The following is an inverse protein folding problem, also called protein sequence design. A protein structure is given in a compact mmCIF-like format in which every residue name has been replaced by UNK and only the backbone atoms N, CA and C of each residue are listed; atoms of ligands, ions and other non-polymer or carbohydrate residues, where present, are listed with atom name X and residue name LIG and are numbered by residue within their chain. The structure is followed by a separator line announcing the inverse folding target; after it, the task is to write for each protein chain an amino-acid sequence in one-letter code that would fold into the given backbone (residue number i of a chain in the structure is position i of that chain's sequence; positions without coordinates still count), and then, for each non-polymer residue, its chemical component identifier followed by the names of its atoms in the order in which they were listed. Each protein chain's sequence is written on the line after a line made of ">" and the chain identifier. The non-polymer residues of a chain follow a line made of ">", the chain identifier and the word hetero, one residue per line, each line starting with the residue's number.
data_IF_402824410652
#
_entry.id   IF_402824410652
#
_cell.length_a   1.000
_cell.length_b   1.000
_cell.length_c   1.000
_cell.angle_alpha   90.00
_cell.angle_beta   90.00
_cell.angle_gamma   90.00
#
_symmetry.space_group_name_H-M   'P 1'
#
loop_
_entity.id
_entity.type
_entity.pdbx_description
1 polymer ?
#
# COMPACT_ATOMS: atom_id res chain seq x y z
N UNK A 1 5.20 48.70 2.12
CA UNK A 1 5.93 47.57 1.41
C UNK A 1 5.57 46.46 1.70
N UNK A 2 4.96 45.86 0.22
CA UNK A 2 3.62 44.73 0.30
C UNK A 2 4.38 43.09 0.57
N UNK A 3 4.22 42.69 1.53
CA UNK A 3 4.69 41.20 1.72
C UNK A 3 3.61 39.91 1.50
N UNK A 4 1.99 40.72 1.06
CA UNK A 4 1.32 39.76 0.71
C UNK A 4 1.36 39.60 -1.16
N UNK A 5 2.34 39.41 -1.56
CA UNK A 5 2.90 38.91 -2.70
C UNK A 5 3.99 38.14 -2.71
N UNK A 6 4.15 37.36 -1.52
CA UNK A 6 4.95 36.57 -1.38
C UNK A 6 4.17 35.09 -1.82
N UNK A 7 4.27 34.74 -2.80
CA UNK A 7 3.35 33.60 -3.08
C UNK A 7 3.84 32.35 -2.79
N UNK A 8 3.32 31.69 -1.45
CA UNK A 8 3.35 30.66 -0.68
C UNK A 8 3.51 29.30 -1.91
N UNK A 9 2.06 29.60 -2.50
CA UNK A 9 2.59 28.63 -3.53
C UNK A 9 3.88 28.25 -4.88
N UNK A 10 4.76 29.59 -5.25
CA UNK A 10 5.82 29.10 -4.82
C UNK A 10 6.91 28.42 -4.30
N UNK A 11 7.23 28.39 -3.14
CA UNK A 11 7.90 27.93 -1.96
C UNK A 11 7.41 26.57 -1.51
N UNK A 12 5.71 26.59 -1.98
CA UNK A 12 5.49 25.05 -1.87
C UNK A 12 6.18 24.00 -2.66
N UNK A 13 5.78 24.88 -4.52
CA UNK A 13 6.41 24.41 -5.94
C UNK A 13 7.72 23.90 -5.23
N UNK A 14 8.38 24.88 -4.86
CA UNK A 14 10.09 24.50 -4.52
C UNK A 14 10.84 23.58 -3.58
N UNK A 15 9.70 23.17 -2.52
CA UNK A 15 9.91 21.72 -2.02
C UNK A 15 9.54 20.30 -2.14
N UNK A 16 8.41 20.77 -3.35
CA UNK A 16 8.19 19.27 -4.08
C UNK A 16 9.36 18.74 -5.48
N UNK A 17 10.35 20.06 -5.99
CA UNK A 17 10.75 19.43 -6.96
C UNK A 17 12.25 18.89 -6.00
N UNK A 18 12.91 19.21 -5.04
CA UNK A 18 14.02 18.48 -4.45
C UNK A 18 13.76 17.28 -4.13
N UNK A 19 12.49 16.67 -3.85
CA UNK A 19 12.26 15.52 -3.20
C UNK A 19 11.69 14.42 -4.38
N UNK A 20 12.33 14.70 -6.03
CA UNK A 20 12.37 13.60 -6.36
C UNK A 20 13.49 12.52 -6.87
N UNK A 21 12.91 10.86 -5.87
CA UNK A 21 14.75 10.45 -6.38
C UNK A 21 14.59 9.82 -7.94
N UNK A 22 15.94 10.70 -8.54
CA UNK A 22 15.87 9.71 -9.35
C UNK A 22 16.29 7.93 -9.53
N UNK A 23 15.28 7.07 -9.27
CA UNK A 23 15.67 5.98 -9.24
C UNK A 23 16.00 5.76 -10.73
N UNK A 24 17.48 5.52 -11.05
CA UNK A 24 18.26 4.40 -11.90
C UNK A 24 18.07 3.28 -11.75
N UNK A 25 17.00 2.86 -12.84
CA UNK A 25 16.40 1.48 -13.00
C UNK A 25 18.41 0.55 -13.35
N UNK A 26 18.70 0.40 -12.49
CA UNK A 26 20.11 -0.47 -13.16
C UNK A 26 20.06 -1.74 -12.92
N UNK A 27 19.70 -2.13 -13.89
CA UNK A 27 19.37 -3.90 -14.10
C UNK A 27 17.96 -4.24 -14.29
N UNK A 28 17.69 -4.56 -15.74
CA UNK A 28 16.42 -4.54 -16.37
C UNK A 28 16.47 -6.33 -15.91
N UNK A 29 16.53 -7.10 -15.40
CA UNK A 29 15.99 -8.79 -15.27
C UNK A 29 14.88 -8.59 -14.75
N UNK A 30 14.24 -9.83 -15.14
CA UNK A 30 12.78 -10.40 -14.75
C UNK A 30 13.25 -11.70 -13.77
N UNK A 31 12.87 -12.06 -12.85
CA UNK A 31 12.90 -13.52 -11.76
C UNK A 31 11.91 -14.04 -11.16
N UNK A 32 11.01 -15.02 -11.19
CA UNK A 32 10.45 -15.98 -10.76
C UNK A 32 10.43 -16.08 -9.37
N UNK A 33 9.38 -15.36 -8.79
CA UNK A 33 9.68 -14.90 -6.92
C UNK A 33 9.13 -16.53 -6.50
N UNK A 34 7.95 -16.85 -6.93
CA UNK A 34 6.91 -17.89 -6.19
C UNK A 34 6.93 -18.73 -6.90
N UNK A 35 5.96 -20.13 -6.99
CA UNK A 35 6.20 -21.44 -7.84
C UNK A 35 4.53 -21.86 -6.86
N UNK A 36 3.58 -22.34 -7.69
CA UNK A 36 2.31 -22.61 -7.37
C UNK A 36 2.30 -23.84 -7.70
N UNK A 37 2.44 -25.39 -7.28
CA UNK A 37 1.58 -26.18 -8.27
C UNK A 37 0.19 -26.00 -8.25
N UNK A 38 -0.92 -26.50 -9.26
CA UNK A 38 -2.05 -26.42 -9.43
C UNK A 38 -2.99 -27.52 -9.47
N UNK A 39 -1.89 -28.45 -9.54
CA UNK A 39 -2.62 -29.77 -9.31
C UNK A 39 -2.29 -30.72 -8.27
N UNK A 40 -3.01 -31.41 -7.40
CA UNK A 40 -3.21 -32.03 -6.01
C UNK A 40 -2.27 -33.05 -5.99
N UNK A 41 -2.44 -33.67 -7.08
CA UNK A 41 -0.99 -34.98 -7.29
C UNK A 41 -0.33 -35.36 -8.54
N UNK A 42 0.70 -34.41 -8.69
CA UNK A 42 1.39 -34.19 -9.75
C UNK A 42 2.18 -35.59 -9.98
N UNK A 43 2.42 -35.81 -10.97
CA UNK A 43 2.97 -36.62 -11.58
C UNK A 43 4.86 -36.70 -11.61
N UNK A 44 5.05 -35.08 -11.68
CA UNK A 44 6.62 -34.83 -11.62
C UNK A 44 6.35 -33.64 -10.53
N UNK A 45 7.25 -33.27 -9.69
CA UNK A 45 7.66 -33.24 -8.08
C UNK A 45 8.95 -31.89 -8.46
N UNK A 46 8.58 -30.73 -8.83
CA UNK A 46 9.66 -29.54 -8.83
C UNK A 46 10.41 -29.61 -7.48
N UNK A 47 11.49 -29.77 -7.68
CA UNK A 47 12.29 -29.05 -6.55
C UNK A 47 12.73 -28.14 -6.33
N UNK A 48 13.32 -27.43 -7.27
CA UNK A 48 13.71 -26.37 -7.84
C UNK A 48 13.11 -26.07 -9.30
N UNK A 49 13.22 -24.44 -9.51
CA UNK A 49 12.43 -24.10 -10.44
C UNK A 49 13.04 -22.36 -10.50
N UNK A 50 14.26 -21.99 -10.95
CA UNK A 50 14.41 -21.03 -11.20
C UNK A 50 14.26 -20.52 -12.71
N UNK A 51 13.93 -18.97 -13.02
CA UNK A 51 13.33 -18.62 -14.14
C UNK A 51 13.78 -17.29 -14.31
N UNK A 52 15.58 -17.08 -14.43
CA UNK A 52 15.63 -15.71 -14.33
C UNK A 52 15.90 -14.88 -16.10
N UNK A 53 14.93 -14.29 -16.50
CA UNK A 53 15.26 -13.35 -18.14
C UNK A 53 16.15 -12.51 -17.71
N UNK A 54 17.45 -12.23 -18.35
CA UNK A 54 18.64 -10.84 -18.96
C UNK A 54 17.58 -10.25 -19.45
N UNK A 55 17.35 -8.46 -19.40
CA UNK A 55 17.20 -7.78 -21.45
C UNK A 55 18.89 -7.52 -21.69
N UNK A 56 20.00 -7.29 -20.89
CA UNK A 56 21.09 -7.15 -21.95
C UNK A 56 21.56 -7.71 -22.92
N UNK A 57 21.29 -9.23 -22.54
CA UNK A 57 22.23 -10.03 -23.43
C UNK A 57 20.94 -11.09 -24.22
N UNK A 58 19.70 -10.77 -24.01
CA UNK A 58 18.22 -11.58 -24.57
C UNK A 58 18.21 -12.74 -24.26
N UNK A 59 18.50 -13.19 -22.86
CA UNK A 59 18.98 -14.73 -22.66
C UNK A 59 17.76 -15.14 -21.30
N UNK A 60 17.37 -16.08 -21.19
CA UNK A 60 16.73 -16.73 -20.41
C UNK A 60 17.90 -17.96 -19.45
N UNK A 61 18.13 -17.40 -18.13
CA UNK A 61 18.72 -18.53 -17.41
C UNK A 61 18.05 -19.68 -16.89
N UNK A 62 17.64 -20.61 -17.49
CA UNK A 62 16.78 -21.57 -16.40
C UNK A 62 17.14 -22.73 -15.33
N UNK A 63 17.72 -22.79 -14.23
CA UNK A 63 17.82 -23.69 -13.45
C UNK A 63 16.47 -24.86 -12.75
N UNK A 64 16.39 -25.90 -13.31
CA UNK A 64 15.31 -26.80 -13.01
C UNK A 64 15.50 -28.15 -12.02
N UNK A 65 15.15 -28.41 -11.12
CA UNK A 65 15.37 -29.62 -10.68
C UNK A 65 14.13 -30.20 -10.01
N UNK A 66 13.91 -31.77 -10.20
CA UNK A 66 12.60 -32.33 -10.13
C UNK A 66 12.97 -33.73 -9.80
N UNK A 67 11.51 -34.77 -8.93
CA UNK A 67 11.74 -35.49 -9.56
C UNK A 67 10.50 -36.34 -10.70
N UNK A 68 10.86 -37.56 -11.40
CA UNK A 68 9.26 -37.86 -12.22
C UNK A 68 8.99 -39.08 -11.52
N UNK A 69 7.88 -39.30 -11.24
CA UNK A 69 7.15 -41.03 -11.00
C UNK A 69 7.27 -41.43 -12.25
N UNK A 70 6.83 -41.32 -13.47
CA UNK A 70 6.24 -41.86 -14.60
C UNK A 70 7.82 -41.70 -15.75
N UNK A 71 7.30 -42.54 -16.92
CA UNK A 71 8.18 -42.05 -18.18
C UNK A 71 8.03 -40.89 -18.60
N UNK A 72 8.16 -39.61 -19.03
CA UNK A 72 7.53 -38.95 -20.37
C UNK A 72 8.57 -38.80 -21.47
N UNK A 73 7.55 -39.49 -22.35
CA UNK A 73 8.00 -39.25 -23.98
C UNK A 73 7.59 -38.66 -24.18
N UNK A 74 8.56 -38.16 -25.19
CA UNK A 74 7.51 -36.32 -26.77
C UNK A 74 6.97 -35.37 -25.74
N UNK A 75 7.07 -34.87 -24.23
CA UNK A 75 6.74 -34.30 -23.60
C UNK A 75 6.23 -33.13 -24.12
N UNK A 76 5.14 -32.20 -23.80
CA UNK A 76 4.81 -30.91 -25.02
C UNK A 76 4.76 -30.18 -23.55
N UNK A 77 5.32 -29.01 -23.42
CA UNK A 77 5.12 -27.54 -22.75
C UNK A 77 4.36 -26.57 -23.12
N UNK A 78 2.73 -26.15 -22.82
CA UNK A 78 2.30 -25.53 -22.75
C UNK A 78 2.50 -23.61 -21.72
N UNK A 79 3.13 -22.38 -22.14
CA UNK A 79 3.36 -21.68 -21.97
C UNK A 79 2.39 -20.65 -21.99
N UNK A 80 1.38 -20.25 -21.09
CA UNK A 80 0.70 -19.17 -21.39
C UNK A 80 1.00 -18.33 -19.87
N UNK A 81 1.36 -17.31 -20.74
CA UNK A 81 1.32 -16.15 -19.68
C UNK A 81 -0.10 -15.37 -19.75
N UNK A 82 -0.19 -14.76 -18.78
CA UNK A 82 -1.38 -13.99 -17.61
C UNK A 82 -1.25 -12.94 -16.91
N UNK A 83 -1.60 -11.56 -17.32
CA UNK A 83 -1.98 -10.49 -16.94
C UNK A 83 -2.88 -10.26 -16.10
N UNK A 84 -3.31 -10.12 -14.94
CA UNK A 84 -4.24 -9.97 -14.27
C UNK A 84 -5.32 -11.04 -14.72
N UNK A 85 -5.45 -12.19 -14.66
CA UNK A 85 -6.54 -12.86 -15.06
C UNK A 85 -6.57 -13.13 -16.47
N UNK A 86 -6.18 -12.07 -17.48
CA UNK A 86 -6.30 -12.22 -19.02
C UNK A 86 -4.96 -13.39 -19.85
N UNK A 87 -5.32 -13.93 -20.89
CA UNK A 87 -4.25 -14.65 -21.38
C UNK A 87 -3.65 -13.72 -22.58
N UNK A 88 -2.76 -13.49 -22.27
CA UNK A 88 -1.63 -12.62 -22.99
C UNK A 88 -0.97 -13.33 -24.49
N UNK A 89 -0.35 -14.73 -23.99
CA UNK A 89 0.15 -15.28 -24.69
C UNK A 89 -0.02 -16.86 -24.36
N UNK A 90 -0.43 -17.69 -25.46
CA UNK A 90 -0.28 -18.62 -24.88
C UNK A 90 -0.14 -20.19 -26.57
N UNK A 91 1.35 -20.54 -25.94
CA UNK A 91 1.92 -21.14 -27.03
C UNK A 91 2.63 -22.51 -26.13
N UNK A 92 2.46 -23.79 -26.91
CA UNK A 92 2.79 -24.97 -26.68
C UNK A 92 4.71 -25.07 -27.85
N UNK A 93 5.64 -26.14 -26.68
CA UNK A 93 6.79 -26.42 -27.11
C UNK A 93 7.36 -27.42 -27.10
N UNK A 94 7.92 -28.61 -27.83
CA UNK A 94 7.88 -29.97 -27.50
C UNK A 94 8.98 -29.83 -27.03
N UNK A 95 9.22 -30.24 -25.39
CA UNK A 95 10.53 -30.42 -25.07
C UNK A 95 11.48 -31.36 -25.42
N UNK A 96 10.95 -32.16 -26.22
CA UNK A 96 12.47 -33.10 -26.73
C UNK A 96 13.14 -32.69 -28.04
N UNK A 97 12.52 -30.95 -28.67
CA UNK A 97 13.45 -30.10 -29.66
C UNK A 97 14.19 -29.09 -28.59
N UNK A 98 14.33 -29.33 -27.32
CA UNK A 98 15.14 -28.46 -26.97
C UNK A 98 16.74 -29.57 -26.78
N UNK A 99 17.84 -29.15 -27.59
CA UNK A 99 18.87 -29.87 -27.61
C UNK A 99 19.84 -29.93 -26.36
N UNK A 100 19.14 -30.41 -25.24
CA UNK A 100 19.69 -30.28 -23.54
C UNK A 100 19.35 -31.46 -23.29
N UNK A 101 20.68 -32.08 -22.40
CA UNK A 101 21.20 -33.06 -22.09
C UNK A 101 20.05 -33.56 -20.75
N UNK A 102 18.99 -34.58 -20.51
CA UNK A 102 18.27 -34.96 -19.41
C UNK A 102 16.68 -34.35 -19.11
N UNK A 103 16.29 -33.95 -20.41
CA UNK A 103 14.80 -33.67 -21.21
C UNK A 103 14.27 -34.64 -21.55
N UNK A 104 15.07 -35.27 -22.21
CA UNK A 104 13.97 -36.33 -23.01
C UNK A 104 15.28 -37.45 -23.48
N UNK A 105 14.47 -38.47 -22.99
CA UNK A 105 13.74 -38.97 -22.46
C UNK A 105 13.37 -39.27 -20.69
N UNK A 106 13.07 -38.55 -19.75
CA UNK A 106 12.32 -38.81 -18.24
C UNK A 106 12.09 -40.23 -17.90
N UNK A 107 13.07 -40.60 -17.32
CA UNK A 107 12.79 -42.05 -17.30
C UNK A 107 12.09 -42.24 -15.49
N UNK A 108 11.46 -42.89 -15.23
CA UNK A 108 10.38 -43.24 -14.09
C UNK A 108 11.08 -43.54 -12.84
N UNK A 109 10.87 -43.04 -12.03
CA UNK A 109 11.41 -42.99 -10.73
C UNK A 109 12.44 -41.99 -10.46
N UNK A 110 13.05 -40.99 -11.68
CA UNK A 110 14.68 -40.52 -11.68
C UNK A 110 14.50 -39.27 -11.00
N UNK A 111 15.52 -38.57 -10.96
CA UNK A 111 15.65 -37.53 -10.90
C UNK A 111 16.34 -36.25 -12.07
N UNK A 112 16.05 -35.65 -11.87
CA UNK A 112 16.15 -34.51 -13.11
C UNK A 112 16.66 -33.40 -13.12
N UNK A 113 17.83 -32.64 -13.28
CA UNK A 113 18.42 -31.80 -12.76
C UNK A 113 19.38 -31.03 -14.32
N UNK A 114 18.35 -29.73 -14.76
CA UNK A 114 18.82 -29.10 -15.89
C UNK A 114 19.20 -27.84 -15.69
N UNK A 115 20.34 -27.38 -15.85
CA UNK A 115 20.82 -25.48 -16.00
C UNK A 115 21.04 -25.24 -17.35
N UNK A 116 20.85 -24.11 -18.07
CA UNK A 116 20.98 -23.89 -19.12
C UNK A 116 20.65 -22.31 -19.68
N UNK A 117 21.54 -21.65 -19.97
CA UNK A 117 20.80 -20.64 -21.15
C UNK A 117 20.30 -20.55 -22.67
N UNK A 118 19.48 -20.28 -22.64
CA UNK A 118 18.49 -19.97 -23.75
C UNK A 118 18.64 -18.79 -24.44
N UNK A 119 19.00 -17.84 -25.49
CA UNK A 119 18.32 -17.16 -26.49
C UNK A 119 16.78 -17.04 -26.31
N UNK A 120 16.45 -15.81 -26.61
CA UNK A 120 15.20 -15.54 -26.49
C UNK A 120 14.69 -15.19 -27.63
N UNK A 121 13.76 -15.68 -28.59
CA UNK A 121 13.50 -15.46 -30.60
C UNK A 121 13.07 -14.32 -30.04
N UNK A 122 13.73 -13.40 -30.75
CA UNK A 122 13.05 -11.43 -31.39
C UNK A 122 11.82 -11.32 -31.35
N UNK A 123 11.03 -12.43 -31.63
CA UNK A 123 9.67 -12.40 -31.71
C UNK A 123 8.42 -12.27 -30.77
N UNK A 124 9.34 -12.25 -29.37
CA UNK A 124 8.59 -12.44 -28.34
C UNK A 124 9.20 -11.35 -27.55
N UNK A 125 10.49 -10.63 -27.82
CA UNK A 125 11.21 -9.82 -27.52
C UNK A 125 10.36 -8.57 -27.86
N UNK A 126 10.10 -8.57 -28.93
CA UNK A 126 9.10 -6.94 -29.33
C UNK A 126 7.89 -7.01 -29.31
N UNK A 127 7.29 -8.11 -28.37
CA UNK A 127 5.98 -7.84 -27.71
C UNK A 127 6.00 -7.45 -26.03
N UNK A 128 7.60 -7.34 -25.50
CA UNK A 128 7.16 -6.93 -24.28
C UNK A 128 7.58 -5.75 -24.09
N UNK A 129 6.53 -4.88 -23.74
CA UNK A 129 6.90 -3.22 -23.25
C UNK A 129 7.83 -2.99 -22.91
N UNK A 130 8.86 -1.96 -22.97
CA UNK A 130 10.11 -1.26 -21.96
C UNK A 130 9.76 -1.43 -20.58
N UNK A 131 8.42 -0.86 -20.28
CA UNK A 131 8.06 0.12 -18.76
C UNK A 131 7.92 -1.45 -18.02
N UNK A 132 7.65 -2.52 -18.37
CA UNK A 132 7.70 -3.78 -17.69
C UNK A 132 8.87 -4.09 -17.26
N UNK A 133 10.09 -3.60 -17.54
CA UNK A 133 11.06 -3.47 -16.59
C UNK A 133 11.14 -2.47 -15.29
N UNK A 134 10.53 -1.68 -15.00
CA UNK A 134 10.61 -0.56 -14.03
C UNK A 134 9.17 -0.79 -13.38
N UNK A 135 8.54 -2.05 -13.06
CA UNK A 135 7.65 -2.24 -12.12
C UNK A 135 8.42 -3.95 -10.97
N UNK A 136 8.11 -3.22 -10.07
CA UNK A 136 8.81 -4.20 -8.83
C UNK A 136 7.89 -5.78 -9.18
N UNK A 137 6.80 -5.55 -9.13
CA UNK A 137 5.64 -6.28 -9.49
C UNK A 137 4.92 -6.33 -10.69
N UNK A 138 4.94 -7.22 -11.48
CA UNK A 138 4.26 -6.81 -13.14
C UNK A 138 2.86 -7.79 -12.76
N UNK A 139 1.93 -8.70 -11.94
CA UNK A 139 1.11 -9.41 -11.52
C UNK A 139 1.24 -10.41 -13.26
N UNK A 140 2.20 -10.69 -13.67
CA UNK A 140 2.13 -11.12 -15.00
C UNK A 140 2.72 -12.74 -14.05
N UNK A 141 1.54 -13.88 -14.52
CA UNK A 141 1.58 -14.93 -14.00
C UNK A 141 2.40 -15.50 -14.99
N UNK A 142 3.27 -16.69 -15.08
CA UNK A 142 2.98 -17.93 -15.73
C UNK A 142 2.35 -19.42 -15.20
N UNK A 143 1.86 -19.87 -16.38
CA UNK A 143 1.41 -20.84 -16.56
C UNK A 143 1.78 -22.00 -17.18
N UNK A 144 2.65 -23.01 -16.46
CA UNK A 144 3.95 -23.97 -16.99
C UNK A 144 2.95 -25.11 -17.42
N UNK A 145 2.32 -25.90 -18.34
CA UNK A 145 1.57 -27.13 -18.06
C UNK A 145 2.34 -28.28 -19.40
N UNK A 146 3.02 -29.16 -18.87
CA UNK A 146 3.29 -30.38 -18.91
C UNK A 146 3.08 -31.50 -19.49
N UNK A 147 2.42 -31.78 -20.92
CA UNK A 147 1.34 -33.04 -21.28
C UNK A 147 1.88 -33.94 -21.76
N UNK A 148 2.11 -35.21 -21.87
CA UNK A 148 2.12 -36.24 -22.36
C UNK A 148 1.13 -36.45 -23.68
N UNK A 149 1.88 -36.73 -24.96
CA UNK A 149 0.54 -36.83 -25.83
C UNK A 149 0.32 -38.65 -25.99
N UNK A 150 0.99 -39.23 -25.03
CA UNK A 150 0.74 -40.66 -24.82
C UNK A 150 -0.83 -40.79 -23.75
N UNK A 151 -0.74 -39.92 -22.89
CA UNK A 151 -1.60 -39.75 -21.68
C UNK A 151 -2.70 -38.57 -21.33
N UNK A 152 -4.05 -39.06 -21.60
CA UNK A 152 -4.60 -37.67 -21.55
C UNK A 152 -4.50 -36.49 -19.73
N UNK A 153 -4.39 -37.77 -18.74
CA UNK A 153 -3.98 -36.71 -17.48
C UNK A 153 -2.87 -36.86 -17.10
N UNK A 154 -1.91 -36.68 -18.13
CA UNK A 154 -0.37 -36.08 -17.45
C UNK A 154 -0.57 -34.73 -17.47
N UNK A 155 -1.05 -33.93 -16.67
CA UNK A 155 -0.40 -32.68 -16.39
C UNK A 155 0.44 -32.32 -14.95
N UNK A 156 1.60 -31.32 -15.41
CA UNK A 156 2.27 -30.90 -14.26
C UNK A 156 1.87 -29.37 -14.37
N UNK A 157 0.85 -29.12 -13.53
CA UNK A 157 0.65 -27.61 -14.04
C UNK A 157 1.66 -26.86 -12.96
N UNK A 158 1.79 -25.46 -13.34
CA UNK A 158 2.82 -24.71 -12.47
C UNK A 158 2.76 -23.91 -12.47
N UNK A 159 1.80 -22.50 -11.54
CA UNK A 159 1.55 -21.20 -11.98
C UNK A 159 2.83 -20.12 -11.29
N UNK A 160 3.79 -19.19 -11.39
CA UNK A 160 5.02 -18.76 -11.36
C UNK A 160 4.49 -17.35 -11.12
N UNK A 161 5.20 -16.89 -10.51
CA UNK A 161 4.79 -15.17 -11.03
C UNK A 161 6.47 -14.59 -11.05
N UNK A 162 6.32 -13.60 -12.04
CA UNK A 162 7.45 -12.66 -12.54
C UNK A 162 7.36 -11.57 -12.18
N UNK A 163 8.71 -11.16 -11.30
CA UNK A 163 9.18 -9.76 -10.88
C UNK A 163 10.42 -9.23 -11.33
N UNK A 164 10.42 -7.66 -11.28
CA UNK A 164 11.87 -7.18 -11.05
C UNK A 164 12.87 -6.89 -9.66
N UNK A 165 13.39 -7.96 -9.02
CA UNK A 165 14.37 -7.84 -7.93
C UNK A 165 14.71 -5.99 -7.77
N UNK A 166 15.52 -5.58 -8.87
CA UNK A 166 15.94 -4.54 -8.89
C UNK A 166 15.02 -3.41 -9.39
N UNK A 167 14.02 -3.17 -9.30
CA UNK A 167 12.38 -2.30 -9.73
C UNK A 167 12.35 -1.88 -8.17
N UNK A 168 12.32 -0.40 -7.62
CA UNK A 168 11.91 0.16 -6.41
C UNK A 168 10.35 -0.36 -6.29
N UNK A 169 10.26 -0.75 -4.64
CA UNK A 169 9.19 -0.94 -4.16
C UNK A 169 8.19 0.35 -4.12
N UNK A 170 7.09 0.06 -4.56
CA UNK A 170 5.70 0.93 -4.67
C UNK A 170 5.22 1.47 -3.54
N UNK A 171 5.79 0.61 -2.31
CA UNK A 171 5.77 1.22 -1.22
C UNK A 171 7.14 1.82 -0.42
N UNK A 172 6.67 3.05 -0.74
CA UNK A 172 8.29 3.85 -0.15
C UNK A 172 7.56 5.37 0.63
N UNK A 173 8.63 5.62 1.62
CA UNK A 173 8.27 6.38 2.51
C UNK A 173 8.41 7.75 1.41
N UNK A 174 8.75 7.89 0.63
CA UNK A 174 8.74 9.49 -0.44
C UNK A 174 7.29 9.85 -0.93
N UNK A 175 6.29 9.39 -1.17
CA UNK A 175 4.87 9.59 -1.42
C UNK A 175 4.30 9.89 -0.04
N UNK A 176 4.59 9.04 1.07
CA UNK A 176 4.43 9.31 2.52
C UNK A 176 4.52 10.58 3.06
N UNK A 177 5.62 11.09 2.37
CA UNK A 177 6.32 12.00 3.53
C UNK A 177 5.39 13.45 2.39
N UNK A 178 5.73 13.43 0.71
CA UNK A 178 4.93 14.22 0.24
C UNK A 178 3.63 14.83 0.70
N UNK A 179 2.97 13.38 0.74
CA UNK A 179 1.45 13.74 1.23
C UNK A 179 1.31 14.47 2.59
N UNK A 180 2.15 14.06 3.66
CA UNK A 180 2.41 14.82 4.56
C UNK A 180 2.66 16.02 4.61
N UNK A 181 3.44 16.57 3.78
CA UNK A 181 4.23 17.84 4.09
C UNK A 181 3.13 18.90 3.15
N UNK A 182 2.12 18.51 2.29
CA UNK A 182 0.61 18.90 1.59
C UNK A 182 -0.23 19.54 2.97
N UNK A 183 -0.19 18.36 3.61
CA UNK A 183 -1.36 18.84 4.49
C UNK A 183 -0.71 19.80 5.34
N UNK A 184 0.77 19.33 5.96
CA UNK A 184 1.58 20.50 7.30
C UNK A 184 1.26 22.05 6.06
N UNK A 185 1.39 21.57 4.94
CA UNK A 185 1.01 23.31 4.02
C UNK A 185 0.39 23.99 4.43
N UNK A 186 -0.86 22.97 4.01
CA UNK A 186 -2.59 23.70 4.03
C UNK A 186 -2.88 23.90 5.45
N UNK A 187 -2.78 23.06 6.51
CA UNK A 187 -2.55 23.79 8.01
C UNK A 187 -2.00 25.15 8.36
N UNK A 188 -0.86 25.72 8.40
CA UNK A 188 -0.33 26.25 7.98
C UNK A 188 -0.71 27.63 7.64
N UNK A 189 -1.26 27.53 6.36
CA UNK A 189 -1.85 28.41 5.29
C UNK A 189 -3.20 28.79 6.23
N UNK A 190 -4.08 28.05 6.70
CA UNK A 190 -5.14 28.37 7.51
C UNK A 190 -4.72 29.47 8.52
N UNK A 191 -3.70 28.32 9.54
CA UNK A 191 -3.11 29.64 10.89
C UNK A 191 -2.69 30.94 10.31
N UNK A 192 -2.12 30.88 9.09
CA UNK A 192 -1.83 32.42 8.96
C UNK A 192 -3.19 32.88 8.36
N UNK A 193 -4.41 32.52 8.22
CA UNK A 193 -5.60 33.20 7.85
C UNK A 193 -6.42 33.43 8.99
N UNK A 194 -6.01 32.75 10.13
CA UNK A 194 -6.54 32.68 11.20
C UNK A 194 -6.35 34.52 11.90
N UNK A 195 -5.31 34.27 11.63
CA UNK A 195 -3.92 35.40 12.45
C UNK A 195 -4.83 36.75 11.43
N UNK A 196 -4.45 36.77 10.46
CA UNK A 196 -4.84 38.30 9.57
C UNK A 196 -6.42 38.07 10.09
N UNK A 197 -7.06 37.24 10.28
CA UNK A 197 -8.57 38.02 10.67
C UNK A 197 -8.43 38.48 11.89
N UNK A 198 -7.94 37.82 12.82
CA UNK A 198 -7.74 38.13 14.42
C UNK A 198 -7.11 39.57 14.34
N UNK A 199 -6.28 40.16 13.44
CA UNK A 199 -6.05 41.91 13.72
C UNK A 199 -6.57 42.51 12.25
N UNK A 200 -7.47 42.68 11.89
CA UNK A 200 -7.62 43.03 10.30
C UNK A 200 -9.39 43.13 10.86
N UNK A 201 -9.96 42.50 11.96
CA UNK A 201 -11.24 42.74 12.00
C UNK A 201 -12.36 42.14 11.14
N UNK A 202 -11.84 41.81 9.78
CA UNK A 202 -12.35 41.46 8.83
C UNK A 202 -13.02 40.08 8.62
N UNK A 203 -14.38 40.15 8.45
CA UNK A 203 -15.16 38.86 8.37
C UNK A 203 -14.51 37.67 7.57
N UNK A 204 -14.18 36.58 8.61
CA UNK A 204 -13.25 35.46 8.91
C UNK A 204 -13.38 34.48 6.79
N UNK A 205 -14.81 34.82 6.24
CA UNK A 205 -15.14 34.20 5.43
C UNK A 205 -14.40 34.71 4.18
N UNK A 206 -13.96 35.98 4.11
CA UNK A 206 -13.39 36.78 3.20
C UNK A 206 -11.64 36.41 2.93
N UNK A 207 -10.81 35.97 4.08
CA UNK A 207 -9.43 35.76 4.46
C UNK A 207 -9.11 34.31 3.74
N UNK A 208 -10.24 33.09 3.60
CA UNK A 208 -10.22 32.12 3.46
C UNK A 208 -10.11 31.76 1.75
N UNK A 209 -10.81 32.67 0.95
CA UNK A 209 -11.11 32.53 -0.09
C UNK A 209 -9.93 33.07 -1.11
N UNK A 210 -8.82 33.51 -0.65
CA UNK A 210 -8.08 34.68 -1.44
C UNK A 210 -6.78 33.62 -1.61
N UNK A 211 -6.71 32.35 -1.06
CA UNK A 211 -5.51 31.45 -1.66
C UNK A 211 -5.73 30.78 -2.31
N UNK A 212 -4.70 30.22 -3.13
CA UNK A 212 -4.66 29.15 -4.09
C UNK A 212 -4.21 27.83 -3.42
N UNK A 213 -3.93 27.22 -2.43
CA UNK A 213 -3.55 26.47 -1.86
C UNK A 213 -4.81 25.70 -1.15
N UNK A 214 -4.66 24.21 -1.49
CA UNK A 214 -5.91 22.93 -1.17
C UNK A 214 -6.12 23.45 0.39
N UNK A 215 -7.92 23.19 0.71
CA UNK A 215 -8.08 22.81 2.20
C UNK A 215 -7.48 21.71 2.83
N UNK A 216 -7.31 21.39 4.15
CA UNK A 216 -6.94 20.12 5.29
C UNK A 216 -7.83 19.31 4.44
N UNK A 217 -9.15 20.00 4.52
CA UNK A 217 -10.35 18.67 4.48
C UNK A 217 -9.82 18.09 2.79
N UNK A 218 -9.52 18.95 1.94
CA UNK A 218 -9.24 18.62 0.60
C UNK A 218 -8.23 17.55 0.46
N UNK A 219 -6.99 17.89 0.65
CA UNK A 219 -6.13 16.61 0.90
C UNK A 219 -6.21 15.67 1.88
N UNK A 220 -6.78 15.40 2.56
CA UNK A 220 -7.14 14.39 3.38
C UNK A 220 -8.11 13.45 2.82
N UNK A 221 -9.30 14.13 2.37
CA UNK A 221 -10.40 13.39 1.67
C UNK A 221 -9.63 13.07 0.69
N UNK A 222 -8.85 13.69 -0.53
CA UNK A 222 -8.26 13.26 -1.16
C UNK A 222 -7.58 11.58 -1.05
N UNK A 223 -6.85 11.62 -0.07
CA UNK A 223 -5.54 10.72 0.38
C UNK A 223 -6.66 9.31 1.42
N UNK A 224 -7.48 9.72 2.06
CA UNK A 224 -8.83 8.82 2.06
C UNK A 224 -9.46 7.95 1.02
N UNK A 225 -9.56 8.87 -0.14
CA UNK A 225 -9.91 8.07 -1.21
C UNK A 225 -9.13 7.38 -1.97
N UNK A 226 -8.15 8.30 -1.78
CA UNK A 226 -6.90 6.71 -2.69
C UNK A 226 -6.69 5.45 -1.70
N UNK A 227 -6.30 5.99 -0.24
CA UNK A 227 -6.48 4.76 0.56
C UNK A 227 -7.85 3.96 0.47
N UNK A 228 -8.79 4.02 0.80
CA UNK A 228 -10.08 3.35 0.35
C UNK A 228 -9.67 2.49 -0.66
N UNK A 229 -10.18 3.09 -1.62
CA UNK A 229 -9.57 2.73 -3.14
C UNK A 229 -8.89 1.18 -3.33
N UNK A 230 -8.08 1.49 -2.51
CA UNK A 230 -6.96 0.43 -2.33
C UNK A 230 -7.54 -1.01 -1.17
N UNK A 231 -8.54 -0.74 -0.27
CA UNK A 231 -9.04 -1.61 0.61
C UNK A 231 -10.27 -2.36 0.14
N UNK A 232 -11.16 -1.96 -1.29
CA UNK A 232 -11.89 -2.93 -1.66
C UNK A 232 -11.55 -4.13 -1.81
N UNK A 233 -13.02 -4.64 -1.68
CA UNK A 233 -12.46 -6.53 -2.10
C UNK A 233 -12.12 -6.76 -3.33
N UNK A 234 -11.56 -6.18 -4.21
CA UNK A 234 -11.38 -6.51 -5.94
C UNK A 234 -9.92 -7.36 -5.45
N UNK A 235 -9.88 -8.21 -5.96
CA UNK A 235 -8.55 -8.63 -6.91
C UNK A 235 -7.63 -7.59 -7.30
N UNK A 236 -7.07 -6.57 -6.98
CA UNK A 236 -6.35 -5.80 -7.18
C UNK A 236 -4.78 -6.03 -7.03
N UNK A 237 -3.73 -5.99 -8.49
CA UNK A 237 -2.66 -5.95 -8.31
C UNK A 237 -2.26 -5.69 -7.25
N UNK A 238 -0.93 -6.47 -6.77
CA UNK A 238 -0.01 -6.05 -5.46
C UNK A 238 0.81 -4.63 -5.19
N UNK A 239 0.61 -4.19 -6.88
CA UNK A 239 1.75 -2.96 -7.33
C UNK A 239 1.02 -1.69 -6.30
N UNK A 240 -0.54 -1.94 -6.88
CA UNK A 240 -1.90 -1.19 -6.36
C UNK A 240 -2.15 -1.28 -5.17
N UNK A 241 -2.31 -1.92 -4.12
CA UNK A 241 -2.38 -1.93 -2.72
C UNK A 241 -0.79 -1.06 -2.53
N UNK A 242 0.88 -1.82 -2.42
CA UNK A 242 1.26 -1.08 -2.12
C UNK A 242 1.51 0.36 -2.56
N UNK A 243 1.03 1.12 -3.66
CA UNK A 243 1.00 2.31 -3.51
C UNK A 243 0.07 3.20 -2.94
N UNK A 244 -1.17 2.39 -2.72
CA UNK A 244 -2.27 2.93 -1.96
C UNK A 244 -2.15 3.07 0.05
N UNK A 245 -1.46 1.47 0.10
CA UNK A 245 -0.93 1.66 1.17
C UNK A 245 0.33 3.03 1.83
N UNK A 246 0.77 3.83 0.75
CA UNK A 246 1.89 4.88 1.41
C UNK A 246 0.66 5.96 1.61
N UNK A 247 -0.33 6.06 1.17
CA UNK A 247 -1.57 7.36 2.35
C UNK A 247 -2.61 6.18 3.17
N UNK A 248 -2.15 5.30 3.89
CA UNK A 248 -2.80 4.68 4.49
C UNK A 248 -3.01 5.47 5.92
N UNK A 249 -1.78 6.68 5.96
CA UNK A 249 -1.81 7.30 7.57
C UNK A 249 -3.38 8.68 7.41
N UNK A 250 -3.86 8.77 5.97
CA UNK A 250 -5.16 9.24 6.34
C UNK A 250 -6.52 8.79 6.28
N UNK A 251 -6.62 7.81 6.32
CA UNK A 251 -7.43 6.45 7.57
C UNK A 251 -7.01 6.42 8.62
N UNK A 252 -6.16 6.70 8.62
CA UNK A 252 -5.79 6.51 10.63
C UNK A 252 -5.04 5.30 10.38
N UNK A 253 -4.65 4.77 9.65
CA UNK A 253 -4.30 3.15 9.48
C UNK A 253 -2.65 3.28 9.22
N UNK A 254 -1.91 3.54 10.62
CA UNK A 254 -0.59 3.70 10.89
C UNK A 254 -0.33 2.53 12.36
N UNK A 255 0.85 2.04 11.61
CA UNK A 255 1.69 1.01 12.93
C UNK A 255 2.55 1.92 13.58
N UNK A 256 2.08 2.26 14.79
CA UNK A 256 2.94 3.50 15.59
C UNK A 256 3.18 2.33 16.75
N UNK A 257 4.32 1.90 17.13
CA UNK A 257 4.80 1.03 17.87
C UNK A 257 3.96 0.58 19.13
N UNK A 258 3.78 2.59 20.47
CA UNK A 258 2.85 2.28 21.81
C UNK A 258 1.61 1.89 21.33
N UNK A 259 1.06 2.24 20.15
CA UNK A 259 -0.35 2.13 19.83
C UNK A 259 -0.42 0.39 19.49
N UNK A 260 0.33 -0.03 19.09
CA UNK A 260 0.19 -1.02 19.10
C UNK A 260 0.43 -2.13 20.39
N UNK A 261 1.01 -1.69 20.84
CA UNK A 261 1.18 -2.39 22.06
C UNK A 261 0.35 -2.14 23.26
N UNK A 262 -0.31 -1.06 23.32
CA UNK A 262 -1.28 -0.67 23.82
C UNK A 262 -2.76 -1.76 23.30
N UNK A 263 -3.14 -1.68 21.90
CA UNK A 263 -4.00 -2.47 21.75
C UNK A 263 -3.85 -3.88 21.58
N UNK A 264 -2.33 -4.40 21.79
CA UNK A 264 -2.43 -5.93 21.94
C UNK A 264 -2.39 -5.91 23.54
N UNK A 265 -2.34 -5.40 24.45
CA UNK A 265 -2.95 -5.43 25.62
C UNK A 265 -4.86 -5.77 25.96
N UNK A 266 -4.67 -4.66 25.10
CA UNK A 266 -6.38 -4.56 25.34
C UNK A 266 -6.96 -5.97 24.89
N UNK A 267 -6.32 -6.57 23.85
CA UNK A 267 -7.16 -7.48 23.00
C UNK A 267 -6.24 -8.92 23.93
N UNK A 268 -5.55 -9.05 24.77
CA UNK A 268 -4.68 -9.92 25.20
C UNK A 268 -6.14 -10.16 26.81
N UNK A 269 -6.46 -9.20 27.24
CA UNK A 269 -6.97 -8.97 28.49
C UNK A 269 -8.65 -9.66 28.02
N UNK A 270 -8.89 -9.40 26.83
CA UNK A 270 -10.38 -9.89 26.25
C UNK A 270 -10.23 -11.60 25.81
N UNK A 271 -9.21 -11.50 25.67
CA UNK A 271 -8.91 -13.69 25.09
C UNK A 271 -8.83 -13.99 26.49
N UNK A 272 -8.50 -13.71 27.79
CA UNK A 272 -8.34 -14.20 29.18
C UNK A 272 -10.32 -14.29 29.43
N UNK A 273 -11.00 -13.78 29.07
CA UNK A 273 -12.05 -14.24 29.40
C UNK A 273 -13.16 -15.18 28.92
N UNK A 274 -13.16 -16.22 28.68
CA UNK A 274 -13.00 -17.42 28.43
C UNK A 274 -15.40 -17.83 28.39
N UNK A 275 -15.41 -16.43 27.97
CA UNK A 275 -17.02 -16.81 28.15
C UNK A 275 -17.88 -16.14 27.43
N UNK A 276 -17.42 -15.47 26.83
CA UNK A 276 -18.20 -14.53 25.84
C UNK A 276 -17.33 -14.59 24.61
N UNK A 277 -17.43 -15.76 23.88
CA UNK A 277 -16.95 -15.98 22.15
C UNK A 277 -18.69 -16.20 21.23
N UNK A 278 -19.23 -14.89 21.76
CA UNK A 278 -20.30 -14.93 20.73
C UNK A 278 -20.97 -13.64 20.64
N UNK A 279 -19.60 -12.39 20.36
CA UNK A 279 -20.00 -10.84 19.82
C UNK A 279 -18.79 -10.31 18.44
N UNK A 280 -17.80 -11.60 18.17
CA UNK A 280 -16.75 -11.36 17.16
C UNK A 280 -17.05 -12.36 16.47
N UNK A 281 -18.25 -12.94 15.79
CA UNK A 281 -18.14 -14.13 14.67
C UNK A 281 -19.65 -13.28 13.91
N UNK A 282 -19.93 -12.06 13.88
CA UNK A 282 -20.51 -11.45 12.69
C UNK A 282 -19.60 -11.71 11.65
N UNK A 283 -19.51 -13.25 10.90
CA UNK A 283 -18.84 -12.85 9.81
C UNK A 283 -19.55 -12.21 8.51
N UNK A 284 -19.26 -11.42 8.05
CA UNK A 284 -19.51 -10.92 6.65
C UNK A 284 -20.35 -12.15 6.13
N UNK A 285 -21.68 -11.25 5.68
CA UNK A 285 -22.90 -12.51 4.77
C UNK A 285 -22.20 -12.65 4.07
N UNK A 286 -21.27 -12.98 3.45
CA UNK A 286 -20.42 -13.34 2.12
C UNK A 286 -20.19 -15.01 1.90
N UNK A 287 -19.79 -15.37 3.05
CA UNK A 287 -19.06 -16.80 3.10
C UNK A 287 -19.48 -17.91 3.44
N UNK A 288 -20.29 -18.13 3.38
CA UNK A 288 -21.26 -19.17 3.95
C UNK A 288 -21.39 -20.45 2.43
N UNK A 289 -20.27 -21.20 3.02
CA UNK A 289 -20.05 -22.42 1.89
C UNK A 289 -19.78 -23.64 2.55
N UNK A 290 -20.36 -24.83 2.27
CA UNK A 290 -20.44 -25.33 3.03
C UNK A 290 -19.33 -26.24 4.08
N UNK A 291 -18.75 -26.53 4.94
CA UNK A 291 -17.93 -27.38 5.45
C UNK A 291 -17.66 -29.12 5.33
N UNK A 292 -17.29 -28.89 3.85
CA UNK A 292 -16.48 -29.84 3.62
C UNK A 292 -15.54 -30.12 2.33
N UNK A 293 -14.72 -29.06 2.70
CA UNK A 293 -13.60 -28.88 1.28
C UNK A 293 -12.52 -28.70 2.68
N UNK A 294 -11.38 -29.51 2.34
CA UNK A 294 -9.78 -29.13 2.60
C UNK A 294 -9.64 -28.20 2.40
N UNK A 295 -8.63 -27.35 3.08
CA UNK A 295 -8.40 -26.16 3.05
C UNK A 295 -8.23 -25.17 1.74
N UNK A 296 -9.14 -24.86 1.07
CA UNK A 296 -8.96 -24.11 0.03
C UNK A 296 -8.12 -23.01 0.25
N UNK A 297 -6.63 -22.21 -0.01
CA UNK A 297 -5.58 -21.58 0.26
C UNK A 297 -7.24 -20.20 -0.04
N UNK A 298 -7.85 -19.63 0.56
CA UNK A 298 -8.57 -18.49 -0.01
C UNK A 298 -7.39 -17.45 0.28
N UNK A 299 -7.47 -16.87 -0.85
CA UNK A 299 -6.33 -15.46 -1.21
C UNK A 299 -7.58 -14.47 -0.11
N UNK A 300 -6.70 -13.95 0.84
CA UNK A 300 -7.37 -12.89 1.46
C UNK A 300 -7.52 -11.83 0.75
N UNK A 301 -8.19 -11.46 0.58
CA UNK A 301 -8.86 -10.22 -0.10
C UNK A 301 -9.11 -9.07 0.21
N UNK A 302 -9.45 -7.98 0.24
CA UNK A 302 -10.15 -6.56 0.53
C UNK A 302 -9.12 -6.16 1.63
N UNK A 303 -9.86 -5.33 2.50
CA UNK A 303 -9.33 -4.82 3.90
C UNK A 303 -7.91 -5.22 4.18
N UNK A 304 -8.44 -6.59 4.84
CA UNK A 304 -8.04 -7.69 5.56
C UNK A 304 -6.35 -8.06 4.75
N UNK A 305 -5.79 -8.24 3.77
CA UNK A 305 -4.81 -8.50 3.09
C UNK A 305 -4.09 -7.07 2.91
N UNK A 306 -4.75 -5.87 2.87
CA UNK A 306 -4.46 -4.28 2.84
C UNK A 306 -3.15 -4.01 3.67
N UNK A 307 -4.44 -4.64 5.27
CA UNK A 307 -3.92 -4.21 6.35
C UNK A 307 -2.68 -5.03 6.84
N UNK A 308 -2.46 -6.17 6.70
CA UNK A 308 -1.34 -7.20 6.73
C UNK A 308 -0.18 -6.91 5.90
N UNK A 309 -1.02 -6.00 4.36
CA UNK A 309 0.54 -5.10 4.21
C UNK A 309 1.13 -4.50 4.67
N UNK A 310 0.78 -3.75 5.50
CA UNK A 310 1.13 -2.50 6.50
C UNK A 310 1.57 -3.27 7.96
N UNK A 311 1.75 -4.06 7.39
CA UNK A 311 2.21 -4.68 9.35
C UNK A 311 0.75 -4.72 10.30
N UNK A 312 -0.07 -4.30 10.30
CA UNK A 312 -0.99 -4.27 11.15
C UNK A 312 -1.82 -5.67 11.09
N UNK A 313 -2.43 -6.80 12.36
CA UNK A 313 -2.77 -7.81 11.92
C UNK A 313 -4.58 -7.61 12.25
N UNK A 314 -5.47 -8.44 11.29
CA UNK A 314 -6.62 -8.46 11.32
C UNK A 314 -7.57 -7.98 12.54
N UNK A 315 -7.18 -8.73 13.76
CA UNK A 315 -7.25 -8.97 15.13
C UNK A 315 -7.48 -7.29 15.52
N UNK A 316 -6.35 -6.59 15.07
CA UNK A 316 -6.18 -5.75 16.23
C UNK A 316 -6.40 -4.17 15.10
N UNK A 317 -6.77 -4.21 14.20
CA UNK A 317 -7.36 -3.13 13.22
C UNK A 317 -8.43 -1.90 13.86
N UNK A 318 -9.47 -2.41 14.44
CA UNK A 318 -10.60 -1.72 15.05
C UNK A 318 -9.54 -0.77 16.15
N UNK A 319 -9.02 -1.49 17.17
CA UNK A 319 -8.21 -0.61 18.18
C UNK A 319 -7.48 -0.20 18.29
N UNK A 320 -6.32 -0.50 17.09
CA UNK A 320 -5.52 0.30 16.38
C UNK A 320 -5.78 1.95 16.02
N UNK A 321 -6.78 1.47 15.18
CA UNK A 321 -6.79 2.51 14.38
C UNK A 321 -8.09 3.70 15.34
N UNK A 322 -9.03 2.66 16.59
CA UNK A 322 -9.95 3.88 17.52
C UNK A 322 -8.97 4.34 18.16
N UNK A 323 -7.64 4.01 18.49
CA UNK A 323 -6.61 4.34 19.71
C UNK A 323 -5.69 5.87 18.64
N UNK A 324 -5.24 5.70 17.26
CA UNK A 324 -4.99 6.26 16.49
C UNK A 324 -6.10 7.79 16.62
N UNK A 325 -7.60 7.62 16.39
CA UNK A 325 -8.36 8.81 16.34
C UNK A 325 -8.67 9.48 17.36
N UNK A 326 -9.05 8.71 18.70
CA UNK A 326 -8.90 9.49 19.95
C UNK A 326 -7.40 9.90 20.38
N UNK A 327 -6.20 9.40 19.71
CA UNK A 327 -5.13 10.52 20.20
C UNK A 327 -5.01 11.60 19.29
N UNK A 328 -5.64 11.81 18.46
CA UNK A 328 -5.48 12.67 17.38
C UNK A 328 -6.76 14.05 18.28
N UNK A 329 -7.77 13.25 18.54
CA UNK A 329 -8.80 14.16 18.92
C UNK A 329 -8.01 14.26 20.40
N UNK A 330 -7.77 13.83 20.78
CA UNK A 330 -6.70 14.77 22.23
C UNK A 330 -6.26 15.50 22.10
N UNK A 331 -4.74 15.12 20.97
CA UNK A 331 -3.99 16.26 20.79
C UNK A 331 -4.80 17.71 20.06
N UNK A 332 -5.66 17.44 19.27
CA UNK A 332 -6.67 18.69 18.99
C UNK A 332 -7.34 19.87 20.13
N UNK A 333 -7.94 18.61 20.68
CA UNK A 333 -8.62 19.05 21.95
C UNK A 333 -7.43 19.80 23.02
N UNK A 334 -6.31 19.27 23.24
CA UNK A 334 -5.14 20.29 23.81
C UNK A 334 -4.54 21.34 23.55
N UNK A 335 -4.43 21.12 21.71
CA UNK A 335 -4.25 22.28 21.22
C UNK A 335 -4.87 23.59 21.50
N UNK A 336 -6.27 23.55 21.13
CA UNK A 336 -7.37 24.42 21.24
C UNK A 336 -7.47 24.80 22.79
N UNK A 337 -7.01 24.06 23.53
CA UNK A 337 -7.06 24.82 25.30
C UNK A 337 -6.20 25.68 25.59
N UNK A 338 -4.88 25.08 24.82
CA UNK A 338 -3.71 25.67 24.93
C UNK A 338 -3.95 27.09 23.88
N UNK A 339 -4.07 27.07 22.75
CA UNK A 339 -4.63 28.72 22.41
C UNK A 339 -5.66 29.17 23.24
N UNK A 340 -6.66 28.43 24.15
CA UNK A 340 -7.80 29.52 24.45
C UNK A 340 -6.98 29.91 26.18
N UNK A 341 -6.04 29.29 26.15
CA UNK A 341 -5.10 29.74 27.32
C UNK A 341 -4.07 30.45 27.05
N UNK A 342 -3.88 30.71 26.28
CA UNK A 342 -2.53 32.13 25.59
C UNK A 342 -3.18 33.24 25.07
N UNK A 343 -4.48 33.11 24.74
CA UNK A 343 -5.22 34.02 24.56
C UNK A 343 -5.75 34.92 25.82
N UNK A 344 -6.20 34.12 26.53
CA UNK A 344 -6.00 34.33 27.94
C UNK A 344 -5.57 35.05 28.68
N UNK A 345 -4.26 34.48 28.59
CA UNK A 345 -2.77 35.30 29.17
C UNK A 345 -2.38 36.25 28.43
N UNK A 346 -2.39 36.66 27.17
CA UNK A 346 -2.19 37.57 26.44
C UNK A 346 -3.01 38.89 26.59
N UNK A 347 -4.73 38.66 27.45
CA UNK A 347 -5.48 39.36 27.21
C UNK A 347 -5.15 39.87 28.74
N UNK A 348 -4.79 39.47 29.61
CA UNK A 348 -4.90 39.70 31.21
C UNK A 348 -3.24 40.28 31.07
N UNK A 349 -2.15 40.14 30.34
CA UNK A 349 -1.14 41.21 30.52
C UNK A 349 -1.17 42.45 29.39
N UNK A 350 -2.10 42.62 28.44
CA UNK A 350 -2.78 43.95 28.30
C UNK A 350 -3.65 44.14 29.06
N UNK A 351 -4.51 43.63 29.31
CA UNK A 351 -5.42 44.50 30.66
C UNK A 351 -4.54 45.09 31.70
N UNK A 352 -2.72 44.40 32.03
CA UNK A 352 -2.20 44.78 33.28
C UNK A 352 -1.69 46.06 32.29
N UNK A 353 -0.91 46.20 31.11
CA UNK A 353 -0.65 47.54 30.57
C UNK A 353 -1.90 48.69 30.18
N UNK A 354 -3.05 48.06 29.97
CA UNK A 354 -4.09 49.28 30.21
C UNK A 354 -4.38 50.11 31.44
N UNK A 355 -3.98 49.59 32.69
CA UNK A 355 -4.30 49.88 33.96
C UNK A 355 -3.11 51.35 33.68
N UNK A 356 -2.12 51.14 33.39
CA UNK A 356 -0.82 52.39 33.76
C UNK A 356 -1.49 53.94 32.61
N UNK A 357 -2.71 53.44 31.79
CA UNK A 357 -3.11 54.79 30.60
C UNK A 357 -4.42 54.72 31.00
N UNK A 358 -4.73 55.71 31.73
CA UNK A 358 -6.14 56.10 31.22
C UNK A 358 -6.38 57.01 30.18
N UNK A 359 -7.02 56.76 29.23
CA UNK A 359 -7.93 57.47 28.58
C UNK A 359 -8.17 56.44 27.39
N UNK A 360 -9.59 57.10 26.90
CA UNK A 360 -10.47 56.23 26.27
C UNK A 360 -10.70 54.74 26.17
N UNK A 361 -11.99 54.64 26.55
CA UNK A 361 -12.32 53.25 25.92
C UNK A 361 -13.07 53.01 24.80
N UNK A 362 -12.80 51.98 24.44
CA UNK A 362 -13.37 51.65 23.27
C UNK A 362 -13.89 50.22 22.85
N UNK A 363 -15.37 50.24 23.60
CA UNK A 363 -16.46 49.33 22.76
C UNK A 363 -16.14 48.05 22.51
N UNK A 364 -15.97 47.08 23.36
CA UNK A 364 -16.31 45.41 23.10
C UNK A 364 -16.71 44.46 23.98
N UNK A 365 -18.50 45.06 23.83
CA UNK A 365 -18.89 44.46 24.99
C UNK A 365 -19.32 42.70 24.98
N UNK A 366 -18.69 42.47 23.34
CA UNK A 366 -19.38 40.90 23.49
C UNK A 366 -18.13 39.93 23.23
N UNK A 367 -17.15 40.16 23.70
CA UNK A 367 -15.95 38.69 23.79
C UNK A 367 -15.72 38.69 25.31
N UNK A 368 -16.53 39.49 26.77
CA UNK A 368 -16.29 39.29 28.38
C UNK A 368 -17.71 38.77 28.76
N UNK A 369 -18.56 39.10 27.93
CA UNK A 369 -19.89 38.56 28.86
C UNK A 369 -20.50 37.24 28.94
N UNK A 370 -19.80 36.55 28.17
CA UNK A 370 -20.03 34.69 28.51
C UNK A 370 -19.60 34.02 29.62
N UNK A 371 -18.56 34.12 30.16
CA UNK A 371 -17.98 33.70 31.62
C UNK A 371 -17.99 34.76 32.79
N UNK A 372 -17.62 36.25 32.76
CA UNK A 372 -17.29 36.58 34.21
C UNK A 372 -18.59 36.99 34.67
N UNK A 373 -19.52 36.79 34.49
CA UNK A 373 -21.00 37.04 35.20
C UNK A 373 -21.51 35.79 35.88
N UNK A 374 -20.73 34.22 36.15
CA UNK A 374 -21.28 33.83 36.40
C UNK A 374 -20.33 33.58 38.13
N UNK A 375 -19.56 33.92 38.25
CA UNK A 375 -18.23 33.58 39.35
C UNK A 375 -18.84 34.73 40.42
N UNK A 376 -19.37 35.99 40.43
CA UNK A 376 -19.75 36.71 41.09
C UNK A 376 -21.59 37.65 41.45
N UNK A 377 -21.85 35.71 41.72
CA UNK A 377 -23.20 35.80 42.82
C UNK A 377 -22.77 34.63 43.67
#
# INVERSE_FOLDING_TARGET
>A
MNIYKLNVGWIAALFLSIGLPRNSVTGQVLSVQSIQSCDNTPDIILNRFDLTYYVSNQTVYLDLAGKSSRQLLNATAGLTFMLYGSNLYNTTYNLCSFNQTGLCPIQANSTFNLTGWQPLPPQFIDKIPAFIFGLPDLGLQTQVTIQSPTTVNQSLCLVTSISNPDAPSFHNPVPRWLSIGLLIGAILQGVISFIYAFFDGQNLSNAVSSSSFPRVTDIVLFFQYVSYSGQLAFNYPDMYKSFTANFAWAMGLINIPFIDNAASTGTAQTSNNSTVSYFVHIMKRADILPMNSMPSNTSVTGIKAYVESINIPDTRLFMTTLLVFVFVLALLTALMLLLWFMIGLLAVIACLQWRKVKVYAVQWPWLYFGYASRLVR
#
